data_IF_512130451743
#
_entry.id   IF_512130451743
#
_cell.length_a   1.000
_cell.length_b   1.000
_cell.length_c   1.000
_cell.angle_alpha   90.00
_cell.angle_beta   90.00
_cell.angle_gamma   90.00
#
_symmetry.space_group_name_H-M   'P 1'
#
loop_
_entity.id
_entity.type
_entity.pdbx_description
1 polymer ?
#
# COMPACT_ATOMS: atom_id res chain seq x y z
N UNK A 1 1.94 -26.49 -6.69
CA UNK A 1 1.37 -25.05 -6.39
C UNK A 1 2.61 -23.68 -7.41
N UNK A 2 1.45 -22.86 -7.69
CA UNK A 2 2.58 -21.56 -8.67
C UNK A 2 2.26 -20.83 -7.79
N UNK A 3 3.60 -19.87 -7.96
CA UNK A 3 3.37 -18.53 -7.56
C UNK A 3 2.62 -17.38 -8.72
N UNK A 4 1.38 -16.95 -7.82
CA UNK A 4 1.04 -15.69 -8.64
C UNK A 4 1.11 -14.65 -8.66
N UNK A 5 1.56 -13.65 -9.13
CA UNK A 5 2.28 -12.60 -9.31
C UNK A 5 0.97 -11.00 -9.38
N UNK A 6 0.60 -10.41 -8.48
CA UNK A 6 -0.30 -9.49 -8.83
C UNK A 6 0.30 -8.37 -8.89
N UNK A 7 0.13 -7.53 -9.85
CA UNK A 7 0.91 -5.75 -9.89
C UNK A 7 0.31 -4.87 -10.09
N UNK A 8 0.22 -3.68 -8.94
CA UNK A 8 -0.47 -2.18 -9.91
C UNK A 8 -0.39 -1.83 -10.76
N UNK A 9 -0.84 -1.07 -11.04
CA UNK A 9 -0.28 -0.06 -11.97
C UNK A 9 1.00 1.03 -11.13
N UNK A 10 1.48 1.86 -12.76
CA UNK A 10 2.91 2.99 -12.19
C UNK A 10 2.11 3.79 -11.64
N UNK A 11 2.20 4.31 -10.77
CA UNK A 11 1.92 5.88 -10.02
C UNK A 11 2.89 6.69 -10.33
N UNK A 12 2.62 7.80 -11.08
CA UNK A 12 4.06 8.98 -10.76
C UNK A 12 3.48 9.72 -9.65
N UNK A 13 4.82 9.80 -8.73
CA UNK A 13 4.67 10.58 -7.65
C UNK A 13 5.44 11.81 -7.68
N UNK A 14 4.93 13.11 -7.44
CA UNK A 14 5.82 14.22 -7.83
C UNK A 14 6.79 14.92 -6.55
N UNK A 15 7.41 13.95 -6.04
CA UNK A 15 8.22 13.73 -4.92
C UNK A 15 9.35 13.08 -4.91
N UNK A 16 10.38 13.36 -4.20
CA UNK A 16 11.60 12.84 -4.35
C UNK A 16 11.38 11.40 -4.08
N UNK A 17 11.88 10.28 -4.70
CA UNK A 17 11.85 9.04 -4.20
C UNK A 17 12.25 9.16 -2.56
N UNK A 18 13.55 9.61 -2.27
CA UNK A 18 13.96 9.44 -0.88
C UNK A 18 13.10 9.73 0.58
N UNK A 19 11.71 11.12 -0.13
CA UNK A 19 11.16 11.35 0.83
C UNK A 19 9.77 10.97 0.98
N UNK A 20 9.77 9.82 -0.73
CA UNK A 20 8.12 8.98 -0.35
C UNK A 20 8.88 7.60 0.33
N UNK A 21 9.63 7.32 -0.12
CA UNK A 21 10.53 6.16 0.87
C UNK A 21 10.69 6.26 2.45
N UNK A 22 11.45 7.39 3.01
CA UNK A 22 11.40 7.94 4.53
C UNK A 22 10.01 7.68 5.16
N UNK A 23 9.06 8.02 3.89
CA UNK A 23 7.73 8.31 4.70
C UNK A 23 7.03 6.97 4.86
N UNK A 24 7.47 5.89 3.99
CA UNK A 24 6.77 4.47 3.74
C UNK A 24 7.41 3.82 4.26
N UNK A 25 8.99 3.94 4.81
CA UNK A 25 9.44 2.87 5.92
C UNK A 25 9.63 2.91 6.94
N UNK A 26 8.88 3.95 7.62
CA UNK A 26 7.93 4.11 9.24
C UNK A 26 6.53 4.71 8.91
N UNK A 27 5.90 3.64 9.28
CA UNK A 27 4.17 3.35 8.85
C UNK A 27 3.55 4.89 9.86
N UNK A 28 4.18 4.77 11.00
CA UNK A 28 3.57 5.87 11.96
C UNK A 28 3.37 6.99 11.34
N UNK A 29 3.99 7.41 10.21
CA UNK A 29 3.85 8.44 9.30
C UNK A 29 2.58 8.50 8.97
N UNK A 30 2.37 7.47 7.63
CA UNK A 30 1.24 6.92 7.25
C UNK A 30 -0.15 6.95 8.32
N UNK A 31 -0.23 6.67 9.65
CA UNK A 31 -0.95 6.79 10.48
C UNK A 31 -1.49 8.40 10.95
N UNK A 32 0.13 9.22 11.43
CA UNK A 32 -0.22 10.09 11.28
C UNK A 32 -1.02 11.58 10.52
N UNK A 33 -0.82 11.14 9.56
CA UNK A 33 -1.44 11.51 8.12
C UNK A 33 -3.32 11.24 8.13
N UNK A 34 -3.18 9.82 8.52
CA UNK A 34 -4.97 9.43 8.37
C UNK A 34 -5.45 9.73 9.26
N UNK A 35 -4.73 10.08 10.90
CA UNK A 35 -5.82 10.94 11.54
C UNK A 35 -5.88 12.87 10.93
N UNK A 36 -4.92 13.32 10.54
CA UNK A 36 -4.57 14.55 10.14
C UNK A 36 -5.67 14.24 9.22
N UNK A 37 -6.36 13.78 8.46
CA UNK A 37 -7.36 14.21 7.33
C UNK A 37 -8.16 13.69 8.05
N UNK A 38 -8.83 12.96 8.76
CA UNK A 38 -9.82 12.69 9.66
C UNK A 38 -10.11 13.96 10.81
N UNK A 39 -9.39 14.54 11.16
CA UNK A 39 -9.44 16.17 11.88
C UNK A 39 -9.94 17.22 10.72
N UNK A 40 -10.00 17.01 9.43
CA UNK A 40 -10.06 18.15 8.36
C UNK A 40 -11.12 17.61 7.46
N UNK A 41 -11.77 16.45 7.65
CA UNK A 41 -12.87 15.79 6.79
C UNK A 41 -13.73 16.65 6.19
N UNK A 42 -14.43 17.67 7.42
CA UNK A 42 -15.36 18.79 6.77
C UNK A 42 -15.03 19.24 6.44
N UNK A 43 -13.32 19.95 5.51
CA UNK A 43 -13.27 20.96 5.08
C UNK A 43 -12.42 20.34 3.58
N UNK A 44 -12.67 18.98 3.17
CA UNK A 44 -12.39 18.59 2.27
C UNK A 44 -13.53 18.58 1.32
N UNK A 45 -12.69 18.75 0.09
CA UNK A 45 -13.85 18.52 -1.05
C UNK A 45 -14.62 17.17 -1.42
N UNK A 46 -15.57 17.01 -1.77
CA UNK A 46 -16.15 15.47 -1.95
C UNK A 46 -15.61 14.73 -2.93
N UNK A 47 -15.03 15.36 -4.15
CA UNK A 47 -14.12 14.77 -4.93
C UNK A 47 -13.04 14.16 -4.43
N UNK A 48 -12.19 14.43 -3.25
CA UNK A 48 -11.29 14.35 -2.27
C UNK A 48 -11.72 13.28 -1.36
N UNK A 49 -13.11 13.23 -0.69
CA UNK A 49 -13.50 12.45 0.28
C UNK A 49 -12.92 10.86 -0.64
N UNK A 50 -13.54 10.65 -1.56
CA UNK A 50 -13.35 9.28 -1.65
C UNK A 50 -12.28 8.63 -2.12
N UNK A 51 -10.97 9.68 -1.76
CA UNK A 51 -9.67 8.84 -1.78
C UNK A 51 -9.43 9.01 -0.74
N UNK A 52 -9.96 9.47 0.56
CA UNK A 52 -10.02 9.58 2.04
C UNK A 52 -10.30 8.13 2.65
N UNK A 53 -11.73 8.21 1.90
CA UNK A 53 -12.42 6.81 1.95
C UNK A 53 -11.44 5.24 1.50
N UNK A 54 -10.76 5.14 0.63
CA UNK A 54 -10.12 4.25 0.05
C UNK A 54 -8.56 3.78 1.05
N UNK A 55 -8.39 4.59 2.23
CA UNK A 55 -7.59 5.08 3.36
C UNK A 55 -7.92 4.28 4.24
N UNK A 56 -9.62 4.57 4.43
CA UNK A 56 -9.88 4.56 5.89
C UNK A 56 -10.36 3.27 6.62
N UNK A 57 -9.85 2.08 5.71
CA UNK A 57 -9.77 0.71 6.57
C UNK A 57 -8.45 0.15 6.01
N UNK A 58 -7.53 1.63 6.38
CA UNK A 58 -6.43 0.85 6.51
C UNK A 58 -5.83 1.51 8.10
N UNK A 59 -4.97 0.43 8.71
CA UNK A 59 -4.56 0.71 10.07
C UNK A 59 -2.96 0.64 9.92
N UNK A 60 -2.35 1.63 10.62
CA UNK A 60 -0.68 1.39 9.95
C UNK A 60 -0.20 1.39 12.08
N UNK A 61 0.79 0.64 11.63
CA UNK A 61 1.91 1.33 13.02
C UNK A 61 3.24 1.28 12.36
N UNK A 62 4.29 1.23 13.50
CA UNK A 62 5.75 1.34 13.32
C UNK A 62 5.61 0.88 11.69
N UNK A 63 5.74 -0.64 11.41
CA UNK A 63 6.51 -1.32 11.17
C UNK A 63 5.61 -2.72 10.29
N UNK A 64 3.83 -2.16 10.70
CA UNK A 64 3.02 -3.09 10.32
C UNK A 64 1.94 -2.27 9.95
N UNK A 65 1.21 -2.57 8.42
CA UNK A 65 -0.38 -2.29 7.59
C UNK A 65 -1.30 -3.48 7.67
N UNK A 66 -2.72 -2.78 8.49
CA UNK A 66 -3.60 -3.98 8.29
C UNK A 66 -4.49 -3.58 7.06
N UNK A 67 -5.21 -4.66 6.83
CA UNK A 67 -6.38 -4.12 5.80
C UNK A 67 -7.53 -4.85 5.56
N UNK A 68 -8.75 -4.33 5.58
CA UNK A 68 -10.15 -5.22 5.64
C UNK A 68 -10.39 -5.35 4.57
N UNK A 69 -10.09 -6.60 3.87
CA UNK A 69 -10.93 -6.99 2.64
C UNK A 69 -12.09 -7.78 2.66
N UNK A 70 -12.84 -7.68 1.73
CA UNK A 70 -14.12 -8.09 1.00
C UNK A 70 -13.66 -9.91 1.07
N UNK A 71 -14.33 -10.59 1.50
CA UNK A 71 -14.49 -11.78 1.44
C UNK A 71 -13.13 -12.75 2.01
N UNK A 72 -11.87 -12.00 2.52
CA UNK A 72 -11.00 -12.32 2.61
C UNK A 72 -10.20 -11.95 4.14
N UNK A 73 -11.75 -10.81 4.60
CA UNK A 73 -11.19 -10.40 5.96
C UNK A 73 -9.92 -9.60 6.06
N UNK A 74 -9.92 -9.40 7.64
CA UNK A 74 -8.80 -8.68 7.98
C UNK A 74 -7.27 -9.27 7.48
N UNK A 75 -6.15 -8.78 6.78
CA UNK A 75 -5.36 -9.27 6.28
C UNK A 75 -4.12 -8.01 7.02
N UNK A 76 -2.93 -8.31 7.45
CA UNK A 76 -1.82 -7.72 8.25
C UNK A 76 -0.76 -8.26 8.09
N UNK A 77 -0.03 -7.66 7.64
CA UNK A 77 1.49 -6.83 6.78
C UNK A 77 2.48 -6.45 7.36
N UNK A 78 3.46 -6.71 7.92
CA UNK A 78 4.53 -6.81 8.25
C UNK A 78 5.89 -6.27 7.87
N UNK A 79 6.72 -5.32 7.43
CA UNK A 79 7.77 -4.79 7.09
C UNK A 79 9.25 -6.03 7.34
N UNK A 80 9.51 -6.42 6.58
CA UNK A 80 10.32 -7.76 7.10
C UNK A 80 12.06 -7.23 5.95
N UNK A 81 12.04 -6.49 5.21
CA UNK A 81 13.52 -5.88 4.52
C UNK A 81 13.12 -4.57 4.33
N UNK A 82 13.58 -3.67 4.16
CA UNK A 82 14.13 -2.20 3.82
C UNK A 82 15.03 -2.25 3.03
N UNK A 83 15.55 -2.04 1.47
CA UNK A 83 16.44 -1.67 0.74
C UNK A 83 16.25 -0.30 0.23
N UNK A 84 16.86 0.52 0.92
CA UNK A 84 16.86 2.11 0.73
C UNK A 84 17.77 2.13 -0.13
N UNK A 85 17.27 3.12 -1.37
CA UNK A 85 15.68 4.00 -0.66
C UNK A 85 14.92 3.18 -2.03
N UNK A 86 15.06 1.69 -2.11
CA UNK A 86 14.26 1.23 -3.36
C UNK A 86 12.86 0.79 -3.21
N UNK A 87 13.16 -0.23 -2.17
CA UNK A 87 11.95 -1.15 -2.12
C UNK A 87 11.99 -1.54 -0.22
N UNK A 88 10.50 -1.32 -0.04
CA UNK A 88 10.36 -2.10 0.92
C UNK A 88 9.62 -3.41 0.53
N UNK A 89 10.15 -4.02 1.61
CA UNK A 89 9.32 -5.88 1.58
C UNK A 89 8.69 -6.06 2.67
N UNK A 90 7.35 -6.43 2.59
CA UNK A 90 6.62 -7.16 3.74
C UNK A 90 6.16 -8.67 3.44
N UNK A 91 5.47 -9.12 4.76
CA UNK A 91 5.36 -10.29 4.88
C UNK A 91 3.93 -10.25 5.34
N UNK A 92 2.84 -11.31 5.21
CA UNK A 92 1.73 -11.44 6.23
C UNK A 92 2.02 -12.14 7.63
N UNK A 93 0.89 -11.60 8.48
CA UNK A 93 1.13 -12.32 9.99
C UNK A 93 -0.33 -12.82 9.86
N UNK A 94 -0.68 -14.32 9.99
CA UNK A 94 -1.76 -14.56 10.74
C UNK A 94 -2.52 -14.87 9.47
N UNK A 95 -2.53 -14.51 8.28
CA UNK A 95 -3.19 -14.43 7.21
C UNK A 95 -3.83 -15.76 6.55
N UNK A 96 -5.27 -15.84 6.00
CA UNK A 96 -5.78 -16.62 5.45
C UNK A 96 -5.23 -16.65 4.37
N UNK A 97 -4.79 -16.45 3.68
CA UNK A 97 -3.56 -16.25 2.48
C UNK A 97 -2.78 -15.44 2.68
N UNK A 98 -1.17 -16.31 3.04
CA UNK A 98 -0.35 -16.02 3.45
C UNK A 98 0.27 -15.53 1.91
N UNK A 99 1.19 -14.23 1.74
CA UNK A 99 1.96 -13.56 0.73
C UNK A 99 3.04 -12.78 0.92
N UNK A 100 3.89 -12.60 -0.23
CA UNK A 100 4.91 -11.26 0.21
C UNK A 100 4.11 -9.74 -0.24
N UNK A 101 4.33 -8.78 -0.17
CA UNK A 101 4.33 -7.33 -0.77
C UNK A 101 5.52 -6.65 -0.81
N UNK A 102 5.70 -5.86 -2.08
CA UNK A 102 7.12 -4.90 -2.13
C UNK A 102 5.75 -3.60 -2.68
N UNK A 103 6.77 -2.54 -1.67
CA UNK A 103 6.32 -1.32 -2.45
C UNK A 103 8.20 -0.84 -2.85
N UNK A 104 7.86 -1.09 -4.68
CA UNK A 104 8.72 -0.43 -5.61
C UNK A 104 9.25 0.93 -6.10
N UNK A 105 9.90 1.71 -5.25
CA UNK A 105 10.31 3.49 -6.07
C UNK A 105 10.94 3.32 -7.26
N UNK A 106 11.40 3.96 -8.03
CA UNK A 106 12.13 4.58 -8.92
C UNK A 106 12.27 5.95 -9.04
N UNK A 107 13.02 6.55 -9.11
CA UNK A 107 13.56 8.32 -9.90
C UNK A 107 13.18 8.72 -10.99
N UNK A 108 12.45 9.19 -11.37
CA UNK A 108 11.91 9.76 -12.47
C UNK A 108 12.55 11.06 -13.08
N UNK A 109 13.00 11.71 -11.87
CA UNK A 109 13.63 13.07 -11.60
C UNK A 109 14.18 13.21 -10.26
N UNK A 110 14.57 14.69 -9.95
CA UNK A 110 15.12 15.10 -9.16
C UNK A 110 14.35 14.98 -8.17
N UNK A 111 13.33 15.33 -8.28
CA UNK A 111 11.82 15.67 -7.33
C UNK A 111 10.68 15.04 -7.88
N UNK A 112 10.94 13.66 -8.45
CA UNK A 112 9.69 12.89 -8.73
C UNK A 112 10.27 11.47 -8.80
N UNK A 113 9.42 10.19 -8.61
CA UNK A 113 9.56 9.25 -8.95
C UNK A 113 8.26 7.93 -9.49
N UNK A 114 8.23 7.02 -9.57
CA UNK A 114 7.38 6.45 -9.97
C UNK A 114 7.06 5.26 -8.70
N UNK A 115 6.18 4.88 -8.52
CA UNK A 115 5.69 3.77 -7.46
C UNK A 115 5.11 2.51 -8.20
N UNK A 116 5.14 1.31 -7.70
CA UNK A 116 4.61 -0.06 -8.64
C UNK A 116 5.05 -0.76 -6.77
N UNK A 117 3.39 -0.84 -6.63
CA UNK A 117 3.24 -2.58 -5.98
C UNK A 117 3.44 -3.82 -6.08
N UNK A 118 3.87 -4.51 -5.72
CA UNK A 118 3.69 -6.14 -6.04
C UNK A 118 3.15 -7.25 -4.72
N UNK A 119 2.60 -8.05 -5.37
CA UNK A 119 2.15 -9.11 -4.44
C UNK A 119 2.31 -10.26 -5.09
N UNK A 120 3.09 -11.17 -4.41
CA UNK A 120 3.12 -12.69 -4.79
C UNK A 120 2.63 -13.82 -3.60
N UNK A 121 1.88 -14.32 -4.34
CA UNK A 121 1.21 -15.93 -3.44
C UNK A 121 1.24 -17.05 -3.82
N UNK A 122 1.56 -17.92 -3.28
CA UNK A 122 1.46 -19.51 -3.45
C UNK A 122 0.06 -19.69 -3.41
N UNK A 123 -0.95 -20.17 -4.34
CA UNK A 123 -2.38 -19.66 -4.38
C UNK A 123 -2.41 -21.30 -5.10
N UNK A 124 -3.28 -22.44 -4.71
CA UNK A 124 -3.71 -23.25 -5.55
C UNK A 124 -4.77 -23.12 -6.25
N UNK A 125 -5.27 -23.59 -7.22
CA UNK A 125 -6.14 -23.18 -8.55
C UNK A 125 -7.87 -22.71 -7.72
N UNK A 126 -8.31 -23.31 -6.65
CA UNK A 126 -9.29 -22.83 -6.11
C UNK A 126 -9.37 -21.89 -5.03
N UNK A 127 -8.30 -21.53 -4.27
CA UNK A 127 -7.86 -20.51 -3.21
C UNK A 127 -7.61 -19.26 -4.50
N UNK A 128 -7.12 -19.40 -5.63
CA UNK A 128 -6.76 -18.54 -6.61
C UNK A 128 -8.32 -17.87 -7.51
N UNK A 129 -8.75 -18.93 -7.57
CA UNK A 129 -10.35 -18.67 -8.37
C UNK A 129 -11.04 -17.35 -7.38
N UNK A 130 -10.89 -17.68 -6.20
CA UNK A 130 -11.59 -16.77 -4.64
C UNK A 130 -10.86 -15.42 -4.26
N UNK A 131 -9.71 -15.44 -4.93
CA UNK A 131 -8.74 -14.18 -4.12
C UNK A 131 -8.43 -13.37 -5.21
N UNK A 132 -8.52 -13.83 -6.40
CA UNK A 132 -7.73 -13.02 -7.49
C UNK A 132 -8.12 -11.37 -7.77
N UNK A 133 -9.86 -11.69 -7.75
CA UNK A 133 -9.82 -10.31 -7.99
C UNK A 133 -9.99 -9.47 -6.36
N UNK A 134 -10.18 -9.98 -5.57
CA UNK A 134 -9.99 -8.84 -4.33
C UNK A 134 -8.77 -8.83 -4.09
N UNK A 135 -7.71 -9.27 -4.52
CA UNK A 135 -6.09 -9.09 -4.45
C UNK A 135 -5.76 -7.86 -5.45
N UNK A 136 -6.29 -8.25 -6.89
CA UNK A 136 -6.15 -7.09 -7.39
C UNK A 136 -6.68 -5.79 -7.64
N UNK A 137 -8.05 -5.96 -6.96
CA UNK A 137 -8.49 -4.56 -6.60
C UNK A 137 -8.21 -3.83 -5.10
N UNK A 138 -7.29 -4.92 -4.60
CA UNK A 138 -7.09 -4.50 -2.90
C UNK A 138 -5.48 -3.48 -3.57
N UNK A 139 -5.01 -4.11 -4.07
CA UNK A 139 -3.29 -3.62 -4.86
C UNK A 139 -3.47 -2.41 -5.48
N UNK A 140 -4.36 -2.24 -6.43
CA UNK A 140 -4.59 -0.83 -6.91
C UNK A 140 -5.20 0.17 -6.05
N UNK A 141 -6.27 -0.52 -5.08
CA UNK A 141 -6.55 0.53 -4.02
C UNK A 141 -5.57 1.29 -3.10
N UNK A 142 -4.76 0.13 -3.06
CA UNK A 142 -3.22 0.88 -1.79
C UNK A 142 -2.76 1.30 -2.80
N UNK A 143 -2.37 1.57 -3.80
CA UNK A 143 -1.76 2.03 -4.49
C UNK A 143 -1.85 3.80 -5.01
N UNK A 144 -3.63 3.85 -5.37
CA UNK A 144 -4.10 5.01 -5.61
C UNK A 144 -3.64 5.41 -4.01
N UNK A 145 -4.06 5.22 -2.91
CA UNK A 145 -3.89 5.60 -1.98
C UNK A 145 -2.62 5.89 -1.56
N UNK A 146 -1.74 5.80 -1.80
CA UNK A 146 -0.12 5.87 -1.38
C UNK A 146 0.10 7.38 -2.39
N UNK A 147 -0.04 6.90 -3.21
CA UNK A 147 0.27 8.00 -4.38
C UNK A 147 -0.74 9.42 -4.39
N UNK A 148 -1.59 9.54 -3.33
CA UNK A 148 -2.31 10.52 -3.10
C UNK A 148 -1.81 10.99 -1.61
N UNK A 149 -0.72 10.85 -0.95
CA UNK A 149 0.16 11.45 0.27
C UNK A 149 0.84 12.69 0.12
N UNK A 150 0.36 13.61 0.91
CA UNK A 150 1.33 14.74 0.54
C UNK A 150 2.87 14.49 1.54
N UNK A 151 3.82 13.79 0.41
CA UNK A 151 4.50 13.31 0.97
C UNK A 151 5.48 15.19 1.39
N UNK A 152 6.57 14.73 1.86
CA UNK A 152 7.50 15.55 2.37
C UNK A 152 8.73 15.85 2.03
N UNK A 153 9.33 16.43 0.81
CA UNK A 153 10.34 16.57 0.52
C UNK A 153 11.06 17.96 1.64
#
# INVERSE_FOLDING_TARGET
MSTTTFESSIKQIFHKQESVYNTLSDLNNLQRLKDKFEQVKDQIPEDKKEQLDKIKDLTFDSDSISISAPMVGEIKMRIIDRETPKTIKFETENSPVPFNFWIQLLPTSETACKMKLTIKADLNPFIKGMVKKPLEEGIEKIADALAMIPYED
#
